data_IF_218843687633
#
_entry.id   IF_218843687633
#
_cell.length_a   1.000
_cell.length_b   1.000
_cell.length_c   1.000
_cell.angle_alpha   90.00
_cell.angle_beta   90.00
_cell.angle_gamma   90.00
#
_symmetry.space_group_name_H-M   'P 1'
#
loop_
_entity.id
_entity.type
_entity.pdbx_description
1 polymer ?
#
# COMPACT_ATOMS: atom_id res chain seq x y z
N UNK A 1 13.81 23.30 -7.17
CA UNK A 1 14.18 22.22 -7.35
C UNK A 1 12.66 21.30 -7.11
N UNK A 2 12.27 21.19 -8.06
CA UNK A 2 10.87 20.33 -7.61
C UNK A 2 11.41 19.41 -6.99
N UNK A 3 11.02 18.83 -5.51
CA UNK A 3 11.52 17.28 -5.67
C UNK A 3 10.21 16.48 -5.91
N UNK A 4 10.34 16.04 -6.77
CA UNK A 4 9.48 14.93 -7.38
C UNK A 4 8.91 13.81 -6.11
N UNK A 5 7.58 14.20 -5.72
CA UNK A 5 7.04 13.24 -4.84
C UNK A 5 7.20 11.39 -5.44
N UNK A 6 8.24 10.58 -4.75
CA UNK A 6 8.28 9.35 -5.31
C UNK A 6 6.98 8.47 -4.84
N UNK A 7 6.55 8.34 -5.80
CA UNK A 7 5.15 7.16 -5.61
C UNK A 7 5.10 6.21 -6.11
N UNK A 8 5.12 4.84 -5.36
CA UNK A 8 5.15 3.37 -6.03
C UNK A 8 4.04 2.99 -6.24
N UNK A 9 3.53 2.27 -6.88
CA UNK A 9 2.36 1.53 -7.52
C UNK A 9 2.69 -0.13 -7.80
N UNK A 10 2.21 -0.95 -7.75
CA UNK A 10 2.46 -2.07 -7.69
C UNK A 10 0.89 -2.49 -8.25
N UNK A 11 0.50 -3.27 -9.45
CA UNK A 11 -0.83 -3.73 -9.75
C UNK A 11 -0.34 -5.62 -9.81
N UNK A 12 -1.21 -5.88 -8.94
CA UNK A 12 -1.31 -7.43 -9.21
C UNK A 12 -2.71 -8.36 -9.74
N UNK A 13 -2.55 -8.71 -10.72
CA UNK A 13 -4.26 -9.28 -11.01
C UNK A 13 -4.27 -10.20 -9.83
N UNK A 14 -5.43 -10.55 -10.31
CA UNK A 14 -6.79 -11.30 -9.26
C UNK A 14 -7.71 -11.72 -9.91
N UNK A 15 -8.40 -13.08 -9.42
CA UNK A 15 -9.20 -13.57 -10.06
C UNK A 15 -10.41 -12.66 -9.48
N UNK A 16 -10.13 -11.86 -8.59
CA UNK A 16 -11.34 -10.75 -8.31
C UNK A 16 -10.93 -9.15 -8.99
N UNK A 17 -9.88 -9.50 -9.96
CA UNK A 17 -9.89 -8.36 -10.85
C UNK A 17 -8.61 -7.65 -9.81
N UNK A 18 -8.33 -6.46 -10.24
CA UNK A 18 -6.76 -5.88 -10.30
C UNK A 18 -6.47 -5.27 -9.17
N UNK A 19 -5.97 -5.59 -8.42
CA UNK A 19 -5.60 -5.14 -6.95
C UNK A 19 -4.52 -4.09 -7.49
N UNK A 20 -4.42 -2.89 -6.74
CA UNK A 20 -4.19 -1.61 -6.47
C UNK A 20 -3.54 -1.67 -5.79
N UNK A 21 -2.14 -1.16 -5.58
CA UNK A 21 -1.61 -0.60 -4.31
C UNK A 21 -0.81 0.76 -4.47
N UNK A 22 -0.96 1.36 -3.56
CA UNK A 22 -0.41 2.93 -3.94
C UNK A 22 0.65 2.98 -2.49
N UNK A 23 1.65 3.29 -2.86
CA UNK A 23 2.85 3.71 -1.57
C UNK A 23 3.35 4.95 -1.75
N UNK A 24 3.65 5.71 -0.05
CA UNK A 24 4.00 7.14 -0.35
C UNK A 24 5.18 7.15 0.66
N UNK A 25 5.72 8.13 0.48
CA UNK A 25 6.68 8.26 2.04
C UNK A 25 7.58 7.57 1.54
N UNK A 26 8.35 6.75 2.98
CA UNK A 26 9.40 5.85 3.23
C UNK A 26 10.88 6.42 2.66
N UNK A 27 11.09 8.02 2.42
CA UNK A 27 11.84 8.48 1.45
C UNK A 27 13.19 8.43 2.56
N UNK A 28 13.61 7.98 3.47
CA UNK A 28 14.65 7.52 4.50
C UNK A 28 13.98 6.76 5.42
N UNK A 29 14.73 6.16 5.95
CA UNK A 29 14.35 5.49 7.59
C UNK A 29 14.01 6.01 8.37
N UNK A 30 13.36 6.09 8.50
CA UNK A 30 12.74 6.68 9.84
C UNK A 30 11.13 7.53 9.91
N UNK A 31 11.36 8.01 8.57
CA UNK A 31 9.98 8.54 8.07
C UNK A 31 9.19 7.93 7.51
N UNK A 32 7.89 8.50 8.44
CA UNK A 32 6.49 7.96 8.01
C UNK A 32 6.16 8.20 6.03
N UNK A 33 5.49 6.52 6.03
CA UNK A 33 4.98 6.91 4.48
C UNK A 33 3.70 5.83 4.76
N UNK A 34 3.22 5.48 4.01
CA UNK A 34 1.95 4.60 3.96
C UNK A 34 1.76 4.11 2.36
N UNK A 35 0.51 3.26 3.04
CA UNK A 35 -0.08 2.23 2.05
C UNK A 35 -1.12 2.15 1.97
N UNK A 36 -1.94 2.03 0.21
CA UNK A 36 -3.01 1.85 0.61
C UNK A 36 -3.32 0.58 -0.59
N UNK A 37 -4.20 0.35 -0.71
CA UNK A 37 -4.82 -1.28 -1.10
C UNK A 37 -6.03 -0.79 -1.50
N UNK A 38 -6.43 -0.95 -3.00
CA UNK A 38 -7.69 -1.12 -3.16
C UNK A 38 -8.08 -2.27 -4.31
N UNK A 39 -9.54 -2.46 -4.48
CA UNK A 39 -9.64 -4.02 -4.89
C UNK A 39 -11.15 -3.72 -5.34
N UNK A 40 -12.16 -3.01 -6.34
CA UNK A 40 -13.55 -3.39 -6.38
C UNK A 40 -13.91 -2.12 -5.49
N UNK A 41 -13.50 -1.26 -5.08
CA UNK A 41 -14.43 -0.56 -4.01
C UNK A 41 -14.01 -0.67 -2.84
N UNK A 42 -13.13 -1.89 -2.56
CA UNK A 42 -12.85 -2.31 -1.09
C UNK A 42 -11.71 -1.85 -1.12
N UNK A 43 -11.22 -0.61 -0.39
CA UNK A 43 -9.91 0.14 0.57
C UNK A 43 -9.49 -0.30 1.86
N UNK A 44 -8.33 -0.77 1.98
CA UNK A 44 -7.52 -0.89 3.54
C UNK A 44 -6.11 0.15 3.51
N UNK A 45 -5.36 0.67 4.59
CA UNK A 45 -4.61 1.49 4.46
C UNK A 45 -3.89 1.43 5.70
N UNK A 46 -2.71 1.35 5.41
CA UNK A 46 -1.21 1.99 6.76
C UNK A 46 -0.69 2.90 6.70
N UNK A 47 -0.24 3.34 8.05
CA UNK A 47 0.89 4.13 8.04
C UNK A 47 1.77 3.57 9.12
N UNK A 48 3.16 3.90 8.83
CA UNK A 48 4.32 3.23 9.41
C UNK A 48 5.48 4.09 9.68
N UNK A 49 6.27 4.16 9.82
CA UNK A 49 8.09 4.32 9.10
C UNK A 49 9.08 3.45 8.62
N UNK A 50 8.45 1.80 8.54
CA UNK A 50 9.47 0.99 7.58
C UNK A 50 8.55 0.86 6.53
N UNK A 51 8.70 0.88 5.45
CA UNK A 51 8.21 0.44 4.03
C UNK A 51 7.73 -1.06 3.89
N UNK A 52 8.28 -2.27 4.67
CA UNK A 52 8.42 -3.61 3.72
C UNK A 52 7.22 -3.58 5.10
N UNK A 53 7.63 -3.68 6.11
CA UNK A 53 6.71 -4.11 7.31
C UNK A 53 5.44 -3.66 7.29
N UNK A 54 4.63 -2.03 6.87
CA UNK A 54 3.51 -1.38 6.60
C UNK A 54 3.01 -2.38 5.51
N UNK A 55 3.43 -2.64 4.24
CA UNK A 55 3.36 -3.24 3.19
C UNK A 55 2.60 -4.38 3.57
N UNK A 56 3.50 -4.99 4.13
CA UNK A 56 2.94 -6.46 4.84
C UNK A 56 1.63 -6.20 5.60
N UNK A 57 1.88 -5.60 6.47
CA UNK A 57 0.40 -5.36 7.68
C UNK A 57 -0.73 -4.92 6.71
N UNK A 58 -0.36 -3.93 5.80
CA UNK A 58 -1.43 -3.76 5.33
C UNK A 58 -1.95 -4.65 4.31
N UNK A 59 -1.28 -5.23 3.48
CA UNK A 59 -1.94 -6.31 2.59
C UNK A 59 -2.39 -8.00 3.46
N UNK A 60 -1.99 -7.82 4.97
CA UNK A 60 -2.87 -8.84 5.72
C UNK A 60 -4.12 -8.69 5.76
N UNK A 61 -4.15 -7.50 6.38
CA UNK A 61 -5.47 -6.87 6.86
C UNK A 61 -6.61 -6.67 5.34
N UNK A 62 -6.12 -6.29 4.47
CA UNK A 62 -6.32 -6.31 3.05
C UNK A 62 -7.12 -7.82 2.60
N UNK A 63 -6.06 -8.77 3.16
CA UNK A 63 -6.56 -10.62 2.79
C UNK A 63 -8.03 -11.09 3.94
N UNK A 64 -7.70 -10.21 4.89
CA UNK A 64 -8.48 -10.34 6.41
C UNK A 64 -9.95 -10.35 5.61
N UNK A 65 -9.73 -8.92 5.21
CA UNK A 65 -11.18 -8.40 4.67
C UNK A 65 -11.74 -8.96 3.38
N UNK A 66 -11.24 -9.11 2.46
CA UNK A 66 -12.00 -9.77 0.92
C UNK A 66 -11.99 -11.42 1.83
N UNK A 67 -11.72 -12.26 2.62
CA UNK A 67 -12.20 -13.16 2.98
C UNK A 67 -13.34 -13.51 3.82
N UNK A 68 -13.44 -12.27 4.92
CA UNK A 68 -14.67 -12.15 5.28
C UNK A 68 -16.08 -11.66 4.50
#
# INVERSE_FOLDING_TARGET
>A
MNKQKQYEMLYIPSQFGMIKVYIYGFKRDGKTGRVFIVLNGIKVNGKGIHKKQTLISTLTKFNEKIKA
#
